data_IF_175268725837
#
_entry.id   IF_175268725837
#
_cell.length_a   1.000
_cell.length_b   1.000
_cell.length_c   1.000
_cell.angle_alpha   90.00
_cell.angle_beta   90.00
_cell.angle_gamma   90.00
#
_symmetry.space_group_name_H-M   'P 1'
#
loop_
_entity.id
_entity.type
_entity.pdbx_description
1 polymer ?
#
# COMPACT_ATOMS: atom_id res chain seq x y z
N UNK A 1 19.12 -22.77 -12.79
CA UNK A 1 18.08 -22.94 -11.67
C UNK A 1 16.51 -22.01 -11.67
N UNK A 2 15.64 -21.63 -11.47
CA UNK A 2 14.56 -20.55 -11.59
C UNK A 2 14.75 -19.99 -10.35
N UNK A 3 13.96 -18.59 -10.41
CA UNK A 3 14.39 -17.75 -9.17
C UNK A 3 12.85 -17.15 -8.78
N UNK A 4 12.99 -17.04 -8.05
CA UNK A 4 11.64 -15.50 -7.66
C UNK A 4 12.03 -14.16 -7.77
N UNK A 5 11.37 -13.61 -8.41
CA UNK A 5 10.99 -11.89 -8.23
C UNK A 5 9.61 -11.46 -7.34
N UNK A 6 10.38 -10.84 -6.30
CA UNK A 6 8.79 -10.26 -5.60
C UNK A 6 8.78 -8.56 -6.40
N UNK A 7 7.74 -8.55 -7.06
CA UNK A 7 7.99 -6.98 -8.04
C UNK A 7 6.55 -6.22 -7.39
N UNK A 8 7.18 -5.15 -7.70
CA UNK A 8 6.05 -3.92 -6.81
C UNK A 8 5.65 -3.37 -8.07
N UNK A 9 4.79 -3.17 -8.27
CA UNK A 9 3.59 -3.01 -9.94
C UNK A 9 3.32 -1.06 -9.70
N UNK A 10 3.53 -0.98 -8.85
CA UNK A 10 3.35 0.70 -8.59
C UNK A 10 1.74 0.83 -8.29
N UNK A 11 0.95 1.58 -8.32
CA UNK A 11 -0.41 1.91 -7.32
C UNK A 11 -1.62 1.45 -8.95
N UNK A 12 -0.53 1.12 -10.18
CA UNK A 12 -2.10 1.11 -11.19
C UNK A 12 -1.48 1.25 -12.46
N UNK A 13 -1.31 2.47 -12.84
CA UNK A 13 -0.81 2.77 -14.45
C UNK A 13 0.26 2.64 -14.49
N UNK A 14 1.03 2.46 -15.93
CA UNK A 14 2.32 1.67 -16.34
C UNK A 14 3.43 3.01 -15.98
N UNK A 15 2.67 3.98 -15.90
CA UNK A 15 3.39 5.46 -15.83
C UNK A 15 4.47 4.94 -14.93
N UNK A 16 3.56 4.97 -13.63
CA UNK A 16 3.85 4.89 -12.22
C UNK A 16 4.70 3.13 -11.81
N UNK A 17 5.25 2.67 -12.72
CA UNK A 17 5.73 1.21 -12.74
C UNK A 17 7.40 1.68 -12.87
N UNK A 18 8.25 1.20 -12.11
CA UNK A 18 9.49 0.92 -12.24
C UNK A 18 10.34 0.44 -13.29
N UNK A 19 10.74 1.15 -14.04
CA UNK A 19 11.57 0.30 -15.45
C UNK A 19 12.04 -1.05 -14.75
N UNK A 20 12.93 -1.47 -13.89
CA UNK A 20 13.16 -2.34 -12.83
C UNK A 20 12.30 -3.49 -12.94
N UNK A 21 10.55 -3.08 -12.51
CA UNK A 21 9.47 -3.64 -12.29
C UNK A 21 9.37 -4.81 -13.82
N UNK A 22 8.94 -3.56 -14.94
CA UNK A 22 8.75 -3.80 -16.10
C UNK A 22 9.44 -4.63 -16.54
N UNK A 23 11.27 -4.65 -16.65
CA UNK A 23 12.23 -5.87 -16.79
C UNK A 23 12.14 -6.75 -16.76
N UNK A 24 11.89 -7.10 -15.20
CA UNK A 24 11.38 -7.94 -14.08
C UNK A 24 10.31 -8.90 -14.94
N UNK A 25 9.42 -8.13 -15.32
CA UNK A 25 7.58 -9.08 -15.64
C UNK A 25 8.33 -9.53 -17.53
N UNK A 26 9.09 -8.30 -18.21
CA UNK A 26 9.08 -8.77 -19.30
C UNK A 26 10.21 -9.85 -19.21
N UNK A 27 11.50 -10.35 -18.47
CA UNK A 27 11.96 -11.93 -18.14
C UNK A 27 11.54 -12.88 -17.77
N UNK A 28 10.42 -12.73 -16.94
CA UNK A 28 10.23 -13.89 -15.85
C UNK A 28 9.18 -14.56 -17.16
N UNK A 29 8.96 -16.14 -16.85
CA UNK A 29 8.12 -17.27 -17.69
C UNK A 29 6.95 -16.90 -16.69
N UNK A 30 6.80 -16.91 -15.52
CA UNK A 30 5.51 -17.33 -15.11
C UNK A 30 4.90 -15.53 -13.85
N UNK A 31 3.91 -15.52 -13.55
CA UNK A 31 3.60 -14.08 -12.87
C UNK A 31 2.25 -14.45 -12.03
N UNK A 32 2.23 -14.52 -10.62
CA UNK A 32 2.01 -15.20 -9.93
C UNK A 32 0.80 -14.03 -9.00
N UNK A 33 0.04 -13.72 -8.77
CA UNK A 33 -0.72 -12.54 -7.68
C UNK A 33 -1.96 -12.82 -7.83
N UNK A 34 -2.96 -11.76 -7.05
CA UNK A 34 -3.95 -11.56 -6.36
C UNK A 34 -4.72 -11.26 -8.08
N UNK A 35 -5.99 -11.80 -8.26
CA UNK A 35 -6.76 -11.57 -9.61
C UNK A 35 -6.52 -10.18 -9.98
N UNK A 36 -6.54 -9.48 -9.29
CA UNK A 36 -6.98 -8.11 -9.75
C UNK A 36 -5.41 -7.19 -10.14
N UNK A 37 -4.68 -7.62 -9.75
CA UNK A 37 -3.02 -7.78 -9.45
C UNK A 37 -2.73 -7.91 -10.61
N UNK A 38 -3.46 -9.11 -10.93
CA UNK A 38 -2.66 -10.02 -12.32
C UNK A 38 -3.12 -9.13 -13.56
N UNK A 39 -4.48 -8.67 -13.48
CA UNK A 39 -5.43 -8.25 -14.32
C UNK A 39 -4.60 -6.72 -14.86
N UNK A 40 -4.06 -6.47 -13.85
CA UNK A 40 -3.55 -4.75 -14.44
C UNK A 40 -1.99 -5.17 -15.33
N UNK A 41 -1.79 -6.10 -15.67
CA UNK A 41 -0.16 -6.27 -16.16
C UNK A 41 -0.72 -7.24 -17.38
N UNK A 42 -1.97 -8.17 -17.04
CA UNK A 42 -1.83 -9.59 -18.28
C UNK A 42 -1.65 -8.93 -19.55
N UNK A 43 -2.28 -8.28 -20.25
CA UNK A 43 -2.37 -7.73 -21.49
C UNK A 43 -0.64 -7.03 -21.98
N UNK A 44 -0.14 -7.00 -21.08
CA UNK A 44 1.03 -5.96 -21.20
C UNK A 44 2.53 -7.09 -21.44
N UNK A 45 1.99 -7.76 -20.85
CA UNK A 45 2.95 -9.70 -20.87
C UNK A 45 2.28 -10.36 -21.44
N UNK A 46 1.91 -10.56 -22.81
CA UNK A 46 1.81 -11.67 -23.55
C UNK A 46 2.70 -12.47 -23.67
N UNK A 47 1.81 -14.12 -23.64
CA UNK A 47 2.89 -15.36 -23.59
C UNK A 47 3.74 -15.73 -22.55
N UNK A 48 2.80 -15.23 -21.07
CA UNK A 48 3.38 -15.47 -19.86
C UNK A 48 2.41 -16.65 -19.14
N UNK A 49 2.96 -17.44 -18.46
CA UNK A 49 1.77 -18.08 -17.73
C UNK A 49 1.16 -17.79 -16.44
N UNK A 50 0.20 -17.39 -16.39
CA UNK A 50 -0.49 -16.46 -15.13
C UNK A 50 -0.94 -17.39 -14.33
N UNK A 51 -1.36 -17.47 -13.14
CA UNK A 51 -1.74 -17.72 -11.72
C UNK A 51 -2.11 -16.69 -11.04
N UNK A 52 -3.28 -17.17 -10.36
CA UNK A 52 -3.96 -16.27 -9.37
C UNK A 52 -4.63 -17.20 -8.14
N UNK A 53 -4.72 -16.52 -6.96
CA UNK A 53 -4.53 -17.09 -5.98
C UNK A 53 -5.84 -15.84 -4.89
N UNK A 54 -7.02 -16.52 -4.93
CA UNK A 54 -8.04 -15.05 -4.09
C UNK A 54 -7.80 -14.75 -3.14
N UNK A 55 -7.96 -13.99 -2.41
CA UNK A 55 -7.82 -13.09 -1.63
C UNK A 55 -8.04 -13.92 -0.08
N UNK A 56 -7.04 -13.58 1.05
CA UNK A 56 -6.33 -14.95 2.06
C UNK A 56 -5.86 -16.14 1.90
N UNK A 57 -5.22 -16.28 0.47
CA UNK A 57 -4.80 -17.14 0.09
C UNK A 57 -3.35 -16.85 0.24
N UNK A 58 -2.32 -16.24 0.50
CA UNK A 58 -1.16 -15.65 0.75
C UNK A 58 -0.29 -16.22 0.43
N UNK A 59 -0.37 -17.57 1.77
CA UNK A 59 0.61 -18.73 1.94
C UNK A 59 0.33 -19.59 0.86
N UNK A 60 -0.52 -19.78 -0.09
CA UNK A 60 -0.48 -20.55 -0.87
C UNK A 60 0.13 -19.99 -1.96
N UNK A 61 -0.06 -18.75 -2.50
CA UNK A 61 0.10 -17.77 -3.49
C UNK A 61 1.81 -17.86 -2.99
N UNK A 62 2.48 -17.97 -2.33
CA UNK A 62 4.17 -17.69 -1.73
C UNK A 62 4.34 -18.83 -1.92
N UNK A 63 3.55 -20.47 -1.74
CA UNK A 63 3.71 -21.51 -1.82
C UNK A 63 4.37 -21.81 -3.35
N UNK A 64 3.33 -21.21 -4.51
CA UNK A 64 3.05 -21.42 -5.80
C UNK A 64 3.82 -21.01 -6.78
N UNK A 65 4.72 -19.78 -5.72
CA UNK A 65 5.78 -19.33 -6.39
C UNK A 65 6.78 -19.80 -6.24
N UNK A 66 7.29 -20.27 -5.50
CA UNK A 66 8.33 -20.85 -4.94
C UNK A 66 8.51 -22.41 -5.74
N UNK A 67 7.17 -22.98 -5.53
CA UNK A 67 7.55 -24.47 -7.00
C UNK A 67 7.55 -23.87 -8.18
N UNK A 68 6.89 -23.05 -8.53
CA UNK A 68 7.49 -22.67 -10.10
C UNK A 68 8.88 -22.25 -10.04
N UNK A 69 9.87 -21.89 -9.44
CA UNK A 69 10.77 -21.57 -8.91
C UNK A 69 12.13 -22.62 -8.92
N UNK A 70 11.34 -23.62 -8.09
CA UNK A 70 12.00 -24.99 -7.76
C UNK A 70 11.79 -25.90 -9.25
N UNK A 71 11.07 -25.91 -9.69
CA UNK A 71 10.89 -26.13 -11.45
C UNK A 71 11.63 -25.80 -12.51
N UNK A 72 12.23 -24.63 -12.20
CA UNK A 72 13.60 -24.03 -13.33
C UNK A 72 12.87 -22.98 -13.84
N UNK A 73 11.75 -22.00 -13.42
CA UNK A 73 11.39 -20.94 -13.74
C UNK A 73 11.22 -19.68 -12.98
N UNK A 74 12.03 -18.56 -14.28
CA UNK A 74 11.59 -17.08 -13.21
C UNK A 74 10.21 -17.33 -13.11
N UNK A 75 9.88 -16.94 -11.84
CA UNK A 75 8.63 -16.90 -11.25
C UNK A 75 8.27 -15.02 -10.26
N UNK A 76 7.55 -14.65 -11.13
CA UNK A 76 7.25 -13.25 -10.60
C UNK A 76 5.91 -13.27 -9.63
N UNK A 77 6.17 -12.92 -8.48
CA UNK A 77 5.16 -12.48 -7.88
C UNK A 77 4.62 -11.05 -7.72
N UNK A 78 3.64 -10.62 -8.22
CA UNK A 78 2.97 -9.07 -8.15
C UNK A 78 2.17 -8.98 -6.93
N UNK A 79 2.73 -7.58 -6.86
CA UNK A 79 2.26 -7.06 -5.61
C UNK A 79 1.65 -5.13 -5.79
N UNK A 80 0.49 -5.04 -5.90
CA UNK A 80 0.40 -3.22 -5.92
C UNK A 80 1.03 -2.78 -5.02
N UNK A 81 1.26 -1.45 -5.75
CA UNK A 81 2.53 -1.19 -4.95
C UNK A 81 3.62 -1.46 -4.73
N UNK A 82 4.25 -1.27 -3.47
CA UNK A 82 5.79 -2.01 -3.14
C UNK A 82 5.48 -3.28 -2.47
N UNK A 83 6.35 -4.22 -2.99
CA UNK A 83 6.43 -5.90 -2.43
C UNK A 83 6.95 -5.46 -1.32
N UNK A 84 7.44 -4.70 -0.40
CA UNK A 84 8.42 -5.10 0.73
C UNK A 84 6.52 -4.30 1.98
N UNK A 85 5.95 -3.44 1.69
CA UNK A 85 5.77 -2.43 2.45
C UNK A 85 3.83 -3.43 2.15
N UNK A 86 3.34 -3.63 3.85
CA UNK A 86 2.43 -4.80 3.50
C UNK A 86 2.35 -5.84 2.05
N UNK A 87 3.53 -5.96 1.35
CA UNK A 87 3.34 -6.69 0.38
C UNK A 87 3.87 -8.38 0.94
N UNK A 88 4.37 -8.90 0.08
CA UNK A 88 4.90 -10.37 0.31
C UNK A 88 5.76 -10.59 0.34
N UNK A 89 6.81 -9.69 0.12
CA UNK A 89 8.33 -9.96 0.15
C UNK A 89 8.66 -10.69 1.18
N UNK A 90 8.30 -10.36 2.55
CA UNK A 90 9.10 -10.78 4.05
C UNK A 90 7.89 -12.26 3.29
N UNK A 91 6.54 -12.77 3.51
CA UNK A 91 6.25 -14.21 3.65
C UNK A 91 6.82 -14.81 2.35
N UNK A 92 7.26 -14.96 1.03
CA UNK A 92 8.24 -15.54 0.89
C UNK A 92 9.43 -15.91 1.09
N UNK A 93 10.15 -14.97 1.87
CA UNK A 93 11.54 -15.05 2.80
C UNK A 93 11.30 -16.68 3.32
N UNK A 94 10.22 -16.42 4.60
CA UNK A 94 9.65 -16.75 5.61
C UNK A 94 9.14 -18.30 5.04
N UNK A 95 8.65 -18.08 3.53
CA UNK A 95 8.00 -19.72 3.62
C UNK A 95 9.28 -20.46 2.97
N UNK A 96 10.68 -19.81 2.28
CA UNK A 96 11.43 -20.44 1.55
C UNK A 96 12.24 -20.67 2.82
N UNK A 97 12.50 -19.93 3.92
CA UNK A 97 13.48 -20.59 5.03
C UNK A 97 14.41 -19.94 5.04
N UNK A 98 15.60 -21.13 5.81
CA UNK A 98 17.15 -21.21 5.40
C UNK A 98 17.64 -21.62 4.17
N UNK A 99 16.93 -22.02 3.10
CA UNK A 99 17.54 -22.88 2.01
C UNK A 99 17.99 -21.78 1.54
N UNK A 100 18.99 -22.20 0.61
CA UNK A 100 19.56 -20.92 -0.58
C UNK A 100 18.61 -20.64 -1.49
N UNK A 101 18.57 -21.82 -2.08
CA UNK A 101 17.61 -22.28 -3.53
C UNK A 101 15.87 -22.00 -3.04
N UNK A 102 14.97 -21.59 -3.64
CA UNK A 102 15.29 -20.39 -5.27
C UNK A 102 15.85 -19.29 -4.83
N UNK A 103 16.53 -18.31 -5.53
CA UNK A 103 17.14 -17.04 -5.12
C UNK A 103 16.10 -16.69 -5.57
N UNK A 104 15.44 -15.67 -4.46
CA UNK A 104 14.44 -14.20 -3.83
C UNK A 104 15.04 -12.92 -4.36
N UNK A 105 14.57 -12.68 -5.45
CA UNK A 105 15.19 -11.26 -5.71
C UNK A 105 13.76 -10.21 -5.36
N UNK A 106 14.21 -8.69 -4.76
CA UNK A 106 12.61 -7.81 -4.53
C UNK A 106 13.08 -6.77 -5.06
N UNK A 107 12.03 -6.29 -5.98
CA UNK A 107 11.81 -5.06 -6.75
C UNK A 107 10.65 -4.29 -6.11
N UNK A 108 11.25 -3.12 -5.85
CA UNK A 108 10.15 -2.05 -5.16
C UNK A 108 9.73 -1.59 -6.12
N UNK A 109 8.42 -0.93 -5.78
CA UNK A 109 7.43 -0.37 -6.76
C UNK A 109 6.93 0.63 -5.72
N UNK A 110 6.41 1.78 -7.07
CA UNK A 110 5.87 3.23 -6.01
C UNK A 110 4.65 2.91 -5.06
N UNK A 111 4.73 3.26 -3.79
CA UNK A 111 3.74 2.66 -2.85
C UNK A 111 2.77 3.46 -2.86
N UNK A 112 1.67 3.21 -1.60
CA UNK A 112 0.24 4.54 -2.20
C UNK A 112 0.33 5.35 -0.90
N UNK A 113 1.49 5.77 -0.39
CA UNK A 113 1.42 6.86 0.79
C UNK A 113 2.59 7.28 -0.66
N UNK A 114 3.39 7.40 -1.12
CA UNK A 114 3.85 8.15 -2.22
C UNK A 114 2.92 9.04 -3.33
N UNK A 115 2.18 7.86 -4.20
CA UNK A 115 1.23 8.15 -4.82
C UNK A 115 0.22 8.70 -4.40
N UNK A 116 -0.39 8.50 -3.56
CA UNK A 116 -1.41 9.19 -2.77
C UNK A 116 -1.05 10.09 -2.50
N UNK A 117 -0.19 10.54 -1.97
CA UNK A 117 0.40 11.88 -1.32
C UNK A 117 0.41 13.29 -2.33
N UNK A 118 0.62 12.51 -3.80
CA UNK A 118 1.22 13.14 -5.10
C UNK A 118 -0.37 13.83 -5.22
N UNK A 119 -1.14 12.61 -5.34
CA UNK A 119 -2.28 12.86 -6.05
C UNK A 119 -3.27 13.94 -4.32
N UNK A 120 -3.44 14.13 -3.62
CA UNK A 120 -3.49 15.05 -2.20
C UNK A 120 -2.52 16.61 -2.82
N UNK A 121 -1.27 16.35 -3.02
CA UNK A 121 -0.24 17.70 -3.02
C UNK A 121 0.86 17.25 -2.89
N UNK A 122 1.02 17.80 -1.28
CA UNK A 122 2.18 17.42 -0.87
C UNK A 122 2.27 17.54 0.95
N UNK A 123 1.34 16.44 1.55
CA UNK A 123 1.25 16.30 2.61
C UNK A 123 2.43 15.78 3.43
N UNK A 124 3.23 14.95 2.88
CA UNK A 124 4.35 14.34 3.51
C UNK A 124 5.95 14.70 3.55
N UNK A 125 5.74 16.28 3.83
CA UNK A 125 7.29 16.95 3.75
C UNK A 125 7.74 17.10 4.77
N UNK A 126 6.92 16.56 6.33
CA UNK A 126 7.66 16.17 7.70
C UNK A 126 7.58 14.97 7.66
N UNK A 127 7.66 14.29 8.82
CA UNK A 127 7.87 12.85 9.12
C UNK A 127 6.10 12.64 9.30
N UNK A 128 6.29 11.06 8.87
CA UNK A 128 5.28 10.06 8.49
C UNK A 128 5.19 8.73 9.45
N UNK A 129 4.03 8.12 9.77
CA UNK A 129 3.77 6.99 10.05
C UNK A 129 2.91 6.19 9.29
N UNK A 130 3.38 5.40 8.25
CA UNK A 130 2.16 4.58 7.89
C UNK A 130 1.54 3.17 8.95
N UNK A 131 0.36 3.20 8.59
CA UNK A 131 -0.26 2.17 10.00
C UNK A 131 -1.25 1.58 9.13
N UNK A 132 -1.21 0.17 8.81
CA UNK A 132 -2.05 -0.25 8.32
C UNK A 132 -3.17 -1.25 9.65
N UNK A 133 -4.43 -0.63 8.72
CA UNK A 133 -6.14 -1.20 10.28
C UNK A 133 -6.27 -2.43 10.01
N UNK A 134 -5.34 -3.37 9.47
CA UNK A 134 -5.67 -5.06 9.09
C UNK A 134 -5.40 -5.12 10.15
N UNK A 135 -6.67 -5.81 11.25
CA UNK A 135 -6.36 -6.57 12.78
C UNK A 135 -6.27 -8.05 12.28
N UNK A 136 -6.07 -8.71 11.17
CA UNK A 136 -6.10 -9.77 10.92
C UNK A 136 -4.81 -10.31 11.42
N UNK A 137 -3.66 -9.92 11.39
CA UNK A 137 -2.44 -10.73 11.85
C UNK A 137 -1.85 -9.70 12.98
N UNK A 138 -2.32 -8.54 13.06
CA UNK A 138 -2.11 -7.70 14.51
C UNK A 138 -2.96 -7.23 15.57
N UNK A 139 -3.01 -7.51 16.93
CA UNK A 139 -4.16 -7.51 17.22
C UNK A 139 -4.46 -5.97 17.46
N UNK A 140 -6.02 -5.54 17.87
CA UNK A 140 -6.19 -3.85 17.44
C UNK A 140 -5.64 -3.06 18.71
N UNK A 141 -5.00 -3.55 19.55
CA UNK A 141 -4.91 -3.13 20.34
C UNK A 141 -3.20 -2.60 20.34
N UNK A 142 -2.52 -3.07 19.55
CA UNK A 142 -1.29 -2.67 19.05
C UNK A 142 -1.42 -1.36 17.81
N UNK A 143 -2.53 -1.57 16.60
CA UNK A 143 -2.88 -0.50 15.92
C UNK A 143 -3.41 0.64 16.87
N UNK A 144 -4.29 0.67 17.68
CA UNK A 144 -4.75 2.05 18.34
C UNK A 144 -3.36 2.20 19.03
N UNK A 145 -2.48 1.76 19.77
CA UNK A 145 -1.25 1.98 20.99
C UNK A 145 -0.18 3.22 19.22
N UNK A 146 -0.66 2.16 18.80
CA UNK A 146 0.40 2.82 17.08
C UNK A 146 -0.20 4.36 16.52
N UNK A 147 -1.40 4.25 16.72
CA UNK A 147 -2.48 5.58 16.14
C UNK A 147 -2.18 6.67 17.03
N UNK A 148 -2.13 6.06 18.68
CA UNK A 148 -2.05 7.23 20.04
C UNK A 148 -0.88 7.48 19.94
N UNK A 149 0.56 7.03 19.58
CA UNK A 149 1.86 7.05 19.53
C UNK A 149 2.30 8.33 18.33
N UNK A 150 1.31 7.67 17.57
CA UNK A 150 1.70 9.10 16.25
C UNK A 150 1.43 10.15 16.18
N UNK A 151 0.09 10.18 17.00
CA UNK A 151 -0.60 11.18 17.12
C UNK A 151 0.12 11.69 18.09
N UNK A 152 -0.36 11.80 19.39
CA UNK A 152 1.54 12.41 20.20
C UNK A 152 2.38 13.16 19.69
N UNK A 153 3.15 12.39 18.84
CA UNK A 153 4.18 12.73 17.94
C UNK A 153 3.93 13.62 16.93
N UNK A 154 2.61 14.38 16.60
CA UNK A 154 2.19 15.06 15.72
C UNK A 154 3.17 14.87 14.20
N UNK A 155 2.84 13.69 13.93
CA UNK A 155 3.09 12.84 12.58
C UNK A 155 1.94 13.01 11.92
N UNK A 156 1.98 13.04 10.36
CA UNK A 156 1.61 12.70 9.43
C UNK A 156 1.13 11.20 9.57
N UNK A 157 0.09 10.88 9.39
CA UNK A 157 -0.62 9.39 9.64
C UNK A 157 -1.20 9.56 8.17
N UNK A 158 -0.57 8.03 7.85
CA UNK A 158 -1.16 7.19 6.37
C UNK A 158 -1.63 5.78 6.61
N UNK A 159 -3.44 5.76 6.65
CA UNK A 159 -3.52 4.03 6.89
C UNK A 159 -3.78 3.53 5.57
N UNK A 160 -3.39 2.25 5.67
CA UNK A 160 -3.59 1.50 4.70
C UNK A 160 -4.82 0.73 5.52
N UNK A 161 -4.96 -0.54 3.98
CA UNK A 161 -6.43 -1.00 4.34
C UNK A 161 -7.33 -0.95 5.12
N UNK A 162 -7.70 0.43 4.79
CA UNK A 162 -8.92 1.32 5.67
C UNK A 162 -9.88 0.65 6.10
N UNK A 163 -10.70 -0.24 5.06
CA UNK A 163 -11.57 -0.79 5.36
C UNK A 163 -11.69 -2.05 4.23
N UNK A 164 -12.76 -2.78 4.51
CA UNK A 164 -12.93 -4.28 3.77
C UNK A 164 -14.40 -4.88 4.36
N UNK A 165 -15.32 -5.49 3.45
CA UNK A 165 -16.32 -5.93 4.06
C UNK A 165 -16.62 -6.67 4.87
N UNK A 166 -15.70 -7.54 5.82
CA UNK A 166 -15.62 -7.91 7.21
C UNK A 166 -14.97 -6.71 8.17
N UNK A 167 -14.81 -5.90 7.56
CA UNK A 167 -14.07 -4.28 8.63
C UNK A 167 -14.39 -3.34 8.49
N UNK A 168 -15.80 -3.07 8.42
CA UNK A 168 -16.20 -1.94 7.62
C UNK A 168 -16.46 -0.60 8.64
N UNK A 169 -15.89 -0.63 10.04
CA UNK A 169 -15.71 0.48 10.66
C UNK A 169 -14.44 0.66 11.23
N UNK A 170 -13.26 0.41 10.57
CA UNK A 170 -12.17 0.57 11.18
C UNK A 170 -11.53 1.94 10.70
N UNK A 171 -12.22 2.53 9.73
CA UNK A 171 -11.44 3.95 9.92
C UNK A 171 -12.18 4.57 11.17
N UNK A 172 -13.25 4.71 11.30
CA UNK A 172 -14.48 5.50 12.28
C UNK A 172 -13.37 4.87 13.93
N UNK A 173 -13.40 3.53 14.15
CA UNK A 173 -12.75 3.02 15.39
C UNK A 173 -11.50 4.08 15.71
N UNK A 174 -10.60 4.35 14.37
CA UNK A 174 -9.36 4.96 13.89
C UNK A 174 -9.67 6.60 14.86
N UNK A 175 -10.53 6.78 13.88
CA UNK A 175 -10.71 8.30 13.88
C UNK A 175 -11.18 8.75 15.28
N UNK A 176 -12.28 7.89 16.36
CA UNK A 176 -12.11 7.91 17.79
C UNK A 176 -11.51 7.62 18.51
N UNK A 177 -9.74 6.72 18.27
CA UNK A 177 -8.85 7.18 19.16
C UNK A 177 -8.13 8.25 18.66
N UNK A 178 -8.13 8.97 16.98
CA UNK A 178 -7.21 9.90 17.01
C UNK A 178 -8.02 11.13 17.49
N UNK A 179 -8.98 11.17 17.79
CA UNK A 179 -10.07 12.07 18.24
C UNK A 179 -9.57 12.89 19.85
N UNK A 180 -8.98 11.66 20.52
CA UNK A 180 -8.88 12.01 21.79
C UNK A 180 -7.25 13.21 21.97
N UNK A 181 -6.43 12.93 20.86
CA UNK A 181 -5.71 14.03 20.80
C UNK A 181 -5.42 15.11 20.10
N UNK A 182 -6.02 14.83 18.75
CA UNK A 182 -6.11 15.73 17.43
C UNK A 182 -7.86 16.22 17.26
N UNK A 183 -7.17 17.47 17.27
CA UNK A 183 -8.88 18.76 16.87
C UNK A 183 -9.46 17.96 15.66
N UNK A 184 -10.87 18.01 16.18
CA UNK A 184 -11.88 17.76 14.92
C UNK A 184 -11.71 18.20 13.74
N UNK A 185 -11.09 19.28 13.24
CA UNK A 185 -10.76 20.42 12.18
C UNK A 185 -9.60 19.79 11.65
N UNK A 186 -8.83 18.80 12.22
CA UNK A 186 -7.42 18.51 11.55
C UNK A 186 -8.00 17.71 10.19
N UNK A 187 -7.03 18.82 9.07
CA UNK A 187 -6.80 18.49 8.05
C UNK A 187 -6.91 16.66 7.67
N UNK A 188 -7.54 16.46 6.78
CA UNK A 188 -7.92 14.55 6.56
C UNK A 188 -7.97 14.67 4.62
N UNK A 189 -6.98 13.50 3.80
CA UNK A 189 -7.26 13.02 2.78
C UNK A 189 -7.70 12.03 2.60
N UNK A 190 -8.70 11.56 1.51
CA UNK A 190 -9.00 10.39 1.11
C UNK A 190 -8.62 10.16 -0.08
N UNK A 191 -7.66 9.06 -1.04
CA UNK A 191 -7.43 8.98 -1.84
C UNK A 191 -7.94 7.66 -2.33
N UNK A 192 -8.73 7.14 -3.29
CA UNK A 192 -8.61 6.34 -4.15
C UNK A 192 -8.42 5.47 -5.19
N UNK A 193 -8.66 4.04 -5.95
CA UNK A 193 -8.02 3.98 -7.39
C UNK A 193 -6.45 4.43 -7.32
N UNK A 194 -5.68 4.81 -6.95
CA UNK A 194 -4.37 5.56 -7.20
C UNK A 194 -3.91 4.84 -8.19
N UNK A 195 -3.93 5.41 -9.39
CA UNK A 195 -3.42 5.43 -10.98
C UNK A 195 -4.16 4.50 -11.79
N UNK A 196 -5.33 4.58 -11.60
CA UNK A 196 -6.41 3.41 -11.74
C UNK A 196 -7.63 4.27 -12.26
N UNK A 197 -8.68 3.57 -13.44
CA UNK A 197 -9.74 4.33 -13.14
C UNK A 197 -10.70 4.55 -12.67
N UNK A 198 -10.96 5.75 -12.30
CA UNK A 198 -11.87 5.97 -11.21
C UNK A 198 -11.26 6.34 -10.10
N UNK A 199 -10.07 7.20 -9.97
CA UNK A 199 -9.42 7.91 -9.41
C UNK A 199 -10.09 8.90 -8.90
N UNK A 200 -9.89 9.10 -7.61
CA UNK A 200 -10.43 9.81 -6.69
C UNK A 200 -10.17 10.80 -5.64
N UNK A 201 -10.17 12.03 -5.18
CA UNK A 201 -9.41 12.55 -4.23
C UNK A 201 -11.18 13.23 -3.15
N UNK A 202 -10.30 13.72 -1.62
CA UNK A 202 -11.24 14.06 -0.82
C UNK A 202 -10.27 14.96 0.11
N UNK A 203 -10.53 16.30 0.21
CA UNK A 203 -9.78 16.59 1.11
C UNK A 203 -11.11 16.93 2.37
N UNK A 204 -10.72 16.56 4.34
CA UNK A 204 -12.13 16.74 4.55
C UNK A 204 -11.52 16.97 6.15
N UNK A 205 -12.30 16.99 7.13
CA UNK A 205 -11.47 17.70 8.38
C UNK A 205 -11.63 16.08 9.21
N UNK A 206 -11.03 15.54 10.05
CA UNK A 206 -11.31 14.31 11.01
C UNK A 206 -12.56 14.46 11.54
N UNK A 207 -13.27 15.00 11.92
CA UNK A 207 -14.82 15.02 12.19
C UNK A 207 -15.77 14.27 11.18
N UNK A 208 -15.19 15.26 9.58
CA UNK A 208 -15.95 14.12 8.64
C UNK A 208 -15.15 12.68 7.86
N UNK A 209 -14.07 12.38 8.27
CA UNK A 209 -13.46 11.25 7.59
C UNK A 209 -14.38 10.31 8.67
N UNK A 210 -14.57 10.50 10.22
CA UNK A 210 -15.23 9.62 10.74
C UNK A 210 -15.69 9.36 10.16
N UNK A 211 -16.58 9.70 9.49
CA UNK A 211 -18.57 9.44 9.14
C UNK A 211 -17.97 8.88 7.24
N UNK A 212 -16.73 9.23 7.31
CA UNK A 212 -16.60 8.99 5.42
C UNK A 212 -16.84 7.41 5.08
N UNK A 213 -17.28 7.34 3.89
CA UNK A 213 -17.23 6.00 3.50
C UNK A 213 -15.71 5.59 2.68
N UNK A 214 -15.29 4.61 3.41
CA UNK A 214 -13.84 3.99 2.29
C UNK A 214 -14.04 2.43 2.17
N UNK A 215 -13.24 1.99 1.11
CA UNK A 215 -13.40 0.71 0.91
C UNK A 215 -11.46 0.32 0.65
N UNK A 216 -11.26 -0.84 0.60
CA UNK A 216 -10.18 -1.66 0.31
C UNK A 216 -9.07 -0.88 -0.91
N UNK A 217 -9.71 0.20 -1.70
CA UNK A 217 -8.66 0.59 -2.52
C UNK A 217 -8.75 2.23 -2.07
N UNK A 218 -9.09 2.82 -0.95
CA UNK A 218 -8.50 3.76 -0.21
C UNK A 218 -7.68 4.01 0.26
N UNK A 219 -6.76 4.83 0.26
CA UNK A 219 -5.78 5.32 1.13
C UNK A 219 -6.03 6.77 1.63
N UNK A 220 -6.02 6.68 3.40
CA UNK A 220 -6.28 7.67 4.20
C UNK A 220 -4.97 8.63 4.80
N UNK A 221 -5.14 9.57 4.37
CA UNK A 221 -3.99 10.41 5.17
C UNK A 221 -4.21 11.39 6.54
N UNK A 222 -4.01 11.85 7.55
CA UNK A 222 -4.37 12.81 8.70
C UNK A 222 -2.97 13.65 8.61
N UNK A 223 -3.07 14.80 8.19
CA UNK A 223 -2.15 15.77 8.08
C UNK A 223 -2.14 15.99 9.86
N UNK A 224 -0.43 16.31 9.96
CA UNK A 224 -0.33 17.13 10.85
C UNK A 224 -0.65 18.29 11.47
N UNK A 225 -0.34 19.05 12.32
CA UNK A 225 -0.53 20.67 12.90
C UNK A 225 -0.20 21.53 12.07
N UNK A 226 0.69 21.55 11.76
CA UNK A 226 0.96 22.28 10.61
C UNK A 226 0.51 21.84 9.04
N UNK A 227 -0.45 20.84 8.57
CA UNK A 227 -1.15 20.73 7.60
C UNK A 227 -2.13 21.84 6.80
N UNK A 228 -1.85 22.23 5.70
CA UNK A 228 -3.10 23.47 5.42
C UNK A 228 -3.53 22.92 4.18
N UNK A 229 -4.60 23.42 3.80
CA UNK A 229 -5.34 23.40 2.13
C UNK A 229 -4.86 25.05 1.32
N UNK A 230 -3.80 24.86 0.22
CA UNK A 230 -3.27 26.04 -1.07
C UNK A 230 -3.94 25.54 -1.77
N UNK A 231 -4.58 26.49 -2.56
CA UNK A 231 -5.05 26.21 -4.21
C UNK A 231 -5.78 24.99 -4.27
N UNK A 232 -6.48 24.32 -3.24
CA UNK A 232 -7.34 22.61 -3.17
C UNK A 232 -6.45 21.53 -3.07
N UNK A 233 -5.22 21.39 -2.75
CA UNK A 233 -4.32 20.84 -2.02
C UNK A 233 -3.85 21.07 -1.23
N UNK A 234 -4.05 19.38 -0.18
CA UNK A 234 -3.11 19.16 1.01
C UNK A 234 -1.58 19.72 1.07
N UNK A 235 -1.08 20.35 1.56
CA UNK A 235 0.43 20.13 2.14
C UNK A 235 0.64 20.23 3.60
N UNK A 236 1.92 20.02 3.94
CA UNK A 236 2.31 20.49 4.85
C UNK A 236 3.48 21.60 4.44
N UNK A 237 3.80 22.13 4.78
CA UNK A 237 4.82 23.39 5.13
C UNK A 237 6.03 22.77 5.77
N UNK A 238 7.47 22.80 4.78
CA UNK A 238 8.55 22.54 5.28
C UNK A 238 9.17 23.67 6.75
N UNK A 239 8.32 24.84 7.06
CA UNK A 239 8.81 25.61 7.78
C UNK A 239 10.06 26.87 7.27
N UNK A 240 9.75 27.38 5.65
CA UNK A 240 10.76 28.02 5.45
C UNK A 240 10.27 29.16 5.79
N UNK A 241 11.00 30.43 6.29
CA UNK A 241 11.05 31.55 6.83
C UNK A 241 10.99 32.49 5.35
N UNK A 242 10.09 33.48 5.14
CA UNK A 242 9.75 34.14 4.09
C UNK A 242 9.07 33.42 3.05
N UNK A 243 8.66 32.64 3.07
CA UNK A 243 7.61 31.96 1.65
C UNK A 243 5.78 32.29 2.11
#
# INVERSE_FOLDING_TARGET
MGKVIVVGIGPGGYEDMTIRADEALQACDAIVGYPVYVDLVRDRYPGKELHSTPMTRETERCQLVLELARSGKTAAMVCSGDSGIYGMAALVYELRGEAQEPEIQVVPGLTAVCSGGAVLGAPLTHDFAVISLSDRLTPWETIEKRLDCAAAADLTIVLYNPASHGRPDHVKRACDILLRRLPEDRLCGIVRNIGRDGQSRRILTLAELREAEVDMFCTVFIGNSAAKTVAGQLITPRGYRNV
#
